data_IF_082868828027
#
_entry.id   IF_082868828027
#
_cell.length_a   1.000
_cell.length_b   1.000
_cell.length_c   1.000
_cell.angle_alpha   90.00
_cell.angle_beta   90.00
_cell.angle_gamma   90.00
#
_symmetry.space_group_name_H-M   'P 1'
#
loop_
_entity.id
_entity.type
_entity.pdbx_description
1 polymer ?
#
# COMPACT_ATOMS: atom_id res chain seq x y z
N UNK A 1 -22.96 16.16 10.91
CA UNK A 1 -21.93 16.67 12.57
C UNK A 1 -21.25 18.45 12.11
N UNK A 2 -21.58 18.84 13.03
CA UNK A 2 -20.61 20.37 12.53
C UNK A 2 -20.01 21.09 14.17
N UNK A 3 -19.01 21.51 14.01
CA UNK A 3 -18.27 22.08 14.90
C UNK A 3 -17.98 23.29 14.91
N UNK A 4 -17.65 24.39 15.56
CA UNK A 4 -17.91 26.18 15.01
C UNK A 4 -16.55 26.25 16.05
N UNK A 5 -15.18 26.43 15.88
CA UNK A 5 -13.83 26.78 16.48
C UNK A 5 -13.62 28.45 15.65
N UNK A 6 -13.96 29.55 16.17
CA UNK A 6 -13.84 30.42 16.03
C UNK A 6 -14.72 31.05 14.52
N UNK A 7 -13.25 31.71 13.74
CA UNK A 7 -13.70 31.70 12.28
C UNK A 7 -13.33 30.63 11.10
N UNK A 8 -13.77 28.92 12.24
CA UNK A 8 -13.23 27.92 11.38
C UNK A 8 -14.19 27.19 11.89
N UNK A 9 -15.74 26.48 10.81
CA UNK A 9 -16.38 25.58 10.95
C UNK A 9 -15.70 24.07 10.19
N UNK A 10 -15.88 23.02 11.13
CA UNK A 10 -15.77 21.36 10.84
C UNK A 10 -16.60 21.37 10.15
N UNK A 11 -17.25 20.64 9.28
CA UNK A 11 -18.08 19.83 8.76
C UNK A 11 -17.84 18.14 8.92
N UNK A 12 -17.80 17.30 9.82
CA UNK A 12 -17.70 15.91 10.27
C UNK A 12 -18.22 15.31 9.16
N UNK A 13 -17.77 14.32 8.31
CA UNK A 13 -18.64 13.36 7.82
C UNK A 13 -18.33 11.84 7.70
N UNK A 14 -19.27 11.55 7.26
CA UNK A 14 -19.44 9.91 7.60
C UNK A 14 -19.27 9.51 5.76
N UNK A 15 -18.23 9.37 5.54
CA UNK A 15 -17.64 9.19 4.02
C UNK A 15 -18.53 7.99 2.91
N UNK A 16 -19.17 8.25 3.19
CA UNK A 16 -20.77 7.19 2.48
C UNK A 16 -21.87 7.15 2.61
N UNK A 17 -22.31 8.42 3.07
CA UNK A 17 -23.44 8.85 3.70
C UNK A 17 -24.25 10.31 2.63
N UNK A 18 -25.11 10.06 1.62
CA UNK A 18 -26.40 10.80 1.27
C UNK A 18 -26.10 12.31 1.77
N UNK A 19 -26.85 11.59 3.28
CA UNK A 19 -27.02 13.02 3.96
C UNK A 19 -25.61 14.07 3.95
N UNK A 20 -24.44 13.60 4.78
CA UNK A 20 -23.13 14.17 4.52
C UNK A 20 -23.37 15.13 3.49
N UNK A 21 -23.37 14.65 2.16
CA UNK A 21 -23.36 15.51 0.93
C UNK A 21 -24.26 16.74 1.07
N UNK A 22 -25.22 16.51 1.50
CA UNK A 22 -26.30 17.69 1.85
C UNK A 22 -25.86 18.84 2.74
N UNK A 23 -25.22 18.09 3.67
CA UNK A 23 -24.77 18.60 4.75
C UNK A 23 -23.61 19.39 4.80
N UNK A 24 -23.23 19.35 3.47
CA UNK A 24 -21.95 19.52 3.34
C UNK A 24 -22.06 21.24 2.43
N UNK A 25 -23.03 20.92 1.31
CA UNK A 25 -23.70 22.32 1.02
C UNK A 25 -24.07 23.11 1.51
N UNK A 26 -25.03 22.48 2.40
CA UNK A 26 -25.89 23.57 3.32
C UNK A 26 -24.94 24.38 4.31
N UNK A 27 -24.16 24.02 4.44
CA UNK A 27 -23.07 24.19 5.38
C UNK A 27 -22.02 25.38 5.16
N UNK A 28 -21.87 24.99 3.63
CA UNK A 28 -21.37 26.20 2.70
C UNK A 28 -21.96 26.98 2.13
N UNK A 29 -23.56 26.73 1.86
CA UNK A 29 -24.37 27.99 1.51
C UNK A 29 -24.37 28.88 2.82
N UNK A 30 -24.58 28.69 3.93
CA UNK A 30 -24.95 29.24 5.12
C UNK A 30 -23.69 29.87 5.75
N UNK A 31 -22.68 29.04 5.94
CA UNK A 31 -21.39 29.83 6.62
C UNK A 31 -20.52 30.93 5.60
N UNK A 32 -20.85 31.01 4.41
CA UNK A 32 -19.80 31.74 3.13
C UNK A 32 -18.57 31.69 3.77
N UNK A 33 -17.76 30.71 3.26
CA UNK A 33 -16.13 30.57 4.31
C UNK A 33 -15.49 31.22 2.78
N UNK A 34 -14.30 32.06 3.13
CA UNK A 34 -13.87 32.55 2.68
C UNK A 34 -12.69 31.34 2.02
N UNK A 35 -12.43 30.51 2.27
CA UNK A 35 -11.50 29.21 2.01
C UNK A 35 -12.27 27.92 2.11
N UNK A 36 -12.30 26.69 1.30
CA UNK A 36 -12.98 25.68 1.84
C UNK A 36 -11.53 24.33 2.06
N UNK A 37 -11.63 24.07 3.16
CA UNK A 37 -10.79 23.08 3.51
C UNK A 37 -11.07 21.38 2.97
N UNK A 38 -10.49 20.95 2.86
CA UNK A 38 -10.88 19.42 2.43
C UNK A 38 -9.86 18.51 2.88
N UNK A 39 -10.11 17.59 3.52
CA UNK A 39 -9.29 16.24 4.23
C UNK A 39 -8.68 15.32 2.91
N UNK A 40 -7.94 16.22 1.80
CA UNK A 40 -7.36 15.49 0.89
C UNK A 40 -5.87 15.87 0.42
N UNK A 41 -5.36 15.02 0.02
CA UNK A 41 -3.95 15.35 0.14
C UNK A 41 -3.99 15.54 -1.72
N UNK A 42 -3.18 15.94 -2.72
CA UNK A 42 -3.08 16.07 -3.85
C UNK A 42 -3.22 14.93 -5.06
N UNK A 43 -2.89 13.39 -4.16
CA UNK A 43 -3.32 12.51 -5.20
C UNK A 43 -4.23 12.20 -4.89
N UNK A 44 -5.30 11.92 -4.33
CA UNK A 44 -6.62 11.60 -3.67
C UNK A 44 -6.99 12.78 -4.22
N UNK A 45 -6.93 14.41 -4.25
CA UNK A 45 -7.38 15.06 -4.88
C UNK A 45 -7.82 14.75 -6.63
N UNK A 46 -7.06 14.18 -7.32
CA UNK A 46 -6.35 13.76 -8.97
C UNK A 46 -7.46 12.61 -8.50
N UNK A 47 -7.51 11.72 -7.98
CA UNK A 47 -8.37 10.51 -8.39
C UNK A 47 -9.64 10.68 -8.32
N UNK A 48 -10.19 11.93 -7.29
CA UNK A 48 -11.40 11.74 -7.51
C UNK A 48 -11.78 12.73 -8.47
N UNK A 49 -10.78 13.90 -8.91
CA UNK A 49 -11.49 15.09 -9.72
C UNK A 49 -11.25 14.18 -10.94
N UNK A 50 -10.14 13.26 -11.41
CA UNK A 50 -9.58 12.84 -12.92
C UNK A 50 -9.86 11.14 -13.30
N UNK A 51 -11.28 10.83 -12.31
CA UNK A 51 -11.43 9.26 -12.50
C UNK A 51 -11.14 8.24 -13.73
N UNK A 52 -11.25 8.98 -14.99
CA UNK A 52 -11.57 8.18 -16.02
C UNK A 52 -10.14 7.98 -16.64
N UNK A 53 -9.37 9.01 -16.36
CA UNK A 53 -7.81 9.33 -16.79
C UNK A 53 -7.16 8.32 -15.89
N UNK A 54 -7.21 7.87 -14.25
CA UNK A 54 -6.25 6.97 -13.56
C UNK A 54 -6.99 6.01 -13.32
N UNK A 55 -8.19 5.51 -14.22
CA UNK A 55 -8.39 4.02 -14.20
C UNK A 55 -7.79 3.29 -15.79
N UNK A 56 -7.78 4.31 -16.40
CA UNK A 56 -6.91 4.13 -17.54
C UNK A 56 -5.58 3.60 -17.38
N UNK A 57 -4.46 4.37 -16.19
CA UNK A 57 -3.53 4.31 -16.31
C UNK A 57 -3.10 2.98 -16.01
N UNK A 58 -1.44 2.87 -16.96
CA UNK A 58 -1.01 1.82 -16.49
C UNK A 58 -0.28 1.70 -15.49
N UNK A 59 -0.44 0.57 -14.89
CA UNK A 59 0.23 0.13 -13.25
C UNK A 59 2.00 0.61 -13.06
N UNK A 60 2.36 0.27 -14.56
CA UNK A 60 3.78 0.22 -14.59
C UNK A 60 4.01 1.39 -14.38
N UNK A 61 3.41 2.75 -14.76
CA UNK A 61 3.92 4.20 -14.32
C UNK A 61 4.34 4.37 -12.76
N UNK A 62 4.01 3.81 -11.78
CA UNK A 62 4.38 3.19 -10.32
C UNK A 62 5.02 2.59 -10.44
N UNK A 63 5.74 1.65 -10.86
CA UNK A 63 6.62 0.41 -10.53
C UNK A 63 7.76 1.46 -10.19
N UNK A 64 8.09 2.24 -11.33
CA UNK A 64 9.29 2.74 -11.90
C UNK A 64 9.72 3.63 -10.36
N UNK A 65 9.10 4.43 -9.40
CA UNK A 65 9.56 5.05 -8.37
C UNK A 65 9.03 4.43 -6.72
N UNK A 66 9.10 3.26 -6.64
CA UNK A 66 8.85 1.82 -5.82
C UNK A 66 7.62 2.52 -4.93
N UNK A 67 6.63 2.80 -5.81
CA UNK A 67 5.40 3.48 -5.48
C UNK A 67 4.30 2.30 -5.77
N UNK A 68 4.72 1.13 -6.36
CA UNK A 68 3.71 0.21 -6.46
C UNK A 68 3.07 -0.19 -5.42
N UNK A 69 3.37 -0.58 -3.84
CA UNK A 69 2.66 -1.05 -2.98
C UNK A 69 1.43 -0.03 -2.61
N UNK A 70 1.89 1.57 -2.64
CA UNK A 70 1.20 2.13 -2.26
C UNK A 70 -0.30 2.48 -2.84
N UNK A 71 -0.29 2.29 -5.01
CA UNK A 71 -0.82 2.23 -5.59
C UNK A 71 -1.99 0.75 -5.37
N UNK A 72 -1.30 -0.44 -4.77
CA UNK A 72 -1.63 -1.59 -4.24
C UNK A 72 -3.10 -1.27 -2.83
N UNK A 73 -2.18 -0.45 -2.00
CA UNK A 73 -3.02 -0.28 -0.71
C UNK A 73 -4.25 1.00 -0.96
N UNK A 74 -3.66 1.70 -1.85
CA UNK A 74 -5.03 2.98 -1.94
C UNK A 74 -6.04 1.65 -2.78
N UNK A 75 -5.91 1.59 -3.87
CA UNK A 75 -6.38 0.89 -4.74
C UNK A 75 -7.30 0.09 -4.20
N UNK A 76 -6.72 -0.83 -3.11
CA UNK A 76 -7.61 -1.77 -2.09
C UNK A 76 -8.70 -1.11 -1.42
N UNK A 77 -8.25 0.23 -0.62
CA UNK A 77 -8.74 1.19 0.26
C UNK A 77 -9.74 1.88 -0.65
N UNK A 78 -10.02 1.84 -1.55
CA UNK A 78 -10.98 2.22 -2.22
C UNK A 78 -11.97 1.14 -2.86
N UNK A 79 -11.26 -0.31 -2.56
CA UNK A 79 -11.96 -1.20 -3.10
C UNK A 79 -13.24 -1.39 -1.83
N UNK A 80 -12.56 -1.34 -0.54
CA UNK A 80 -13.31 -1.53 0.36
C UNK A 80 -14.18 -0.24 1.01
N UNK A 81 -13.56 1.08 0.47
CA UNK A 81 -14.52 1.79 0.88
C UNK A 81 -15.99 2.08 -0.50
N UNK A 82 -15.53 1.43 -1.66
CA UNK A 82 -16.85 1.36 -2.69
C UNK A 82 -18.05 0.06 -2.66
N UNK A 83 -17.12 -0.85 -1.87
CA UNK A 83 -18.36 -1.69 -1.04
C UNK A 83 -19.10 -1.33 0.15
N UNK A 84 -19.11 -0.47 0.62
CA UNK A 84 -19.10 0.19 1.93
C UNK A 84 -20.17 1.34 1.71
N UNK A 85 -20.01 2.15 0.65
CA UNK A 85 -21.02 3.09 0.05
C UNK A 85 -21.76 2.36 -1.04
N UNK A 86 -21.73 1.47 -1.67
CA UNK A 86 -22.63 0.82 -2.82
C UNK A 86 -23.64 -0.02 -1.61
N UNK A 87 -23.67 -0.01 -0.76
CA UNK A 87 -24.42 -0.21 0.43
C UNK A 87 -24.79 0.91 0.88
N UNK A 88 -24.89 1.67 1.47
CA UNK A 88 -24.86 2.95 1.54
C UNK A 88 -25.48 3.81 0.56
N UNK A 89 -25.65 3.45 -0.48
CA UNK A 89 -26.50 4.32 -1.85
C UNK A 89 -25.26 5.77 -2.07
N UNK A 90 -23.98 5.66 -1.68
CA UNK A 90 -23.56 6.72 -1.86
C UNK A 90 -21.78 6.82 -2.18
N UNK A 91 -21.15 7.59 -3.47
CA UNK A 91 -19.90 6.71 -3.73
C UNK A 91 -18.83 7.74 -2.80
N UNK A 92 -17.87 6.65 -2.27
CA UNK A 92 -16.82 7.18 -1.41
C UNK A 92 -15.92 8.52 -1.92
N UNK A 93 -16.06 9.77 -0.99
CA UNK A 93 -15.33 10.84 -1.24
C UNK A 93 -16.48 11.38 -1.89
N UNK A 94 -17.66 11.13 -2.11
CA UNK A 94 -19.16 12.30 -2.63
C UNK A 94 -19.18 13.69 -1.71
N UNK A 95 -18.69 13.40 -0.64
CA UNK A 95 -18.77 14.77 0.14
C UNK A 95 -17.61 15.36 -0.05
N UNK A 96 -16.89 14.98 -0.05
CA UNK A 96 -15.28 15.74 -0.84
C UNK A 96 -15.77 16.63 -2.08
N UNK A 97 -16.58 15.63 -2.77
CA UNK A 97 -16.36 16.22 -4.16
C UNK A 97 -17.54 17.09 -4.41
N UNK A 98 -18.33 16.95 -3.46
CA UNK A 98 -19.62 18.43 -3.23
C UNK A 98 -18.93 19.13 -2.51
N UNK A 99 -18.03 19.24 -1.36
CA UNK A 99 -17.28 20.38 -1.06
C UNK A 99 -16.31 21.09 -1.86
N UNK A 100 -15.83 20.63 -3.22
CA UNK A 100 -14.89 21.14 -3.92
C UNK A 100 -15.49 21.69 -4.86
N UNK A 101 -16.85 20.96 -5.44
CA UNK A 101 -17.84 21.45 -6.52
C UNK A 101 -17.97 23.36 -6.05
N UNK A 102 -19.05 22.46 -5.01
CA UNK A 102 -19.54 24.31 -4.43
C UNK A 102 -18.64 25.02 -3.91
N UNK A 103 -17.80 24.88 -3.00
CA UNK A 103 -16.71 25.46 -3.39
C UNK A 103 -15.68 26.76 -4.96
N UNK A 104 -16.25 26.20 -6.08
CA UNK A 104 -15.71 26.50 -7.27
C UNK A 104 -17.11 26.97 -8.20
N UNK A 105 -18.15 26.89 -7.69
CA UNK A 105 -19.45 27.74 -7.34
C UNK A 105 -19.31 28.74 -7.27
N UNK A 106 -18.82 29.11 -5.83
CA UNK A 106 -18.52 30.33 -5.16
C UNK A 106 -17.65 31.36 -5.69
N UNK A 107 -16.82 30.45 -6.21
CA UNK A 107 -15.46 30.98 -6.47
C UNK A 107 -14.06 31.11 -5.41
N UNK A 108 -14.37 30.30 -4.39
CA UNK A 108 -13.41 30.55 -3.27
C UNK A 108 -12.76 29.71 -3.54
N UNK A 109 -11.23 29.68 -2.82
CA UNK A 109 -10.42 28.79 -2.62
C UNK A 109 -10.17 27.16 -2.09
N UNK A 110 -9.71 26.60 -2.65
CA UNK A 110 -9.89 24.79 -2.36
C UNK A 110 -8.76 24.72 -1.63
N UNK A 111 -8.43 24.46 -0.34
CA UNK A 111 -7.37 23.98 0.08
C UNK A 111 -7.48 22.28 0.35
N UNK A 112 -6.18 21.92 -0.12
CA UNK A 112 -5.67 20.53 0.45
C UNK A 112 -4.91 20.26 1.66
N UNK A 113 -5.62 19.89 2.70
CA UNK A 113 -5.38 20.18 4.24
C UNK A 113 -4.68 18.52 4.64
N UNK A 114 -4.82 17.52 3.64
CA UNK A 114 -4.04 16.29 4.39
C UNK A 114 -2.63 15.81 3.79
N UNK A 115 -1.91 15.14 4.66
CA UNK A 115 -0.80 14.47 3.99
C UNK A 115 -0.58 13.64 3.18
N UNK A 116 0.13 13.73 2.14
CA UNK A 116 0.11 12.49 1.40
C UNK A 116 -0.70 10.76 1.96
N UNK A 117 -0.80 10.36 1.32
CA UNK A 117 -1.90 9.21 2.00
C UNK A 117 -0.51 8.21 2.00
N UNK A 118 0.31 8.56 0.94
CA UNK A 118 1.99 7.23 0.42
C UNK A 118 2.57 7.14 2.05
N UNK A 119 2.90 8.83 2.24
CA UNK A 119 3.95 8.48 3.48
C UNK A 119 2.85 8.36 4.93
N UNK A 120 2.19 8.63 4.84
CA UNK A 120 1.10 8.11 5.78
C UNK A 120 0.79 6.74 6.11
N UNK A 121 0.66 6.04 4.84
CA UNK A 121 0.67 4.59 5.19
C UNK A 121 2.13 4.11 5.47
N UNK A 122 3.16 4.52 4.60
CA UNK A 122 4.24 4.27 4.48
C UNK A 122 4.89 4.20 6.43
N UNK A 123 4.64 5.58 7.10
CA UNK A 123 5.23 5.74 8.03
C UNK A 123 4.16 4.76 9.12
N UNK A 124 2.86 4.86 8.76
CA UNK A 124 2.18 3.45 9.64
C UNK A 124 3.07 2.51 9.52
N UNK A 125 3.31 1.90 8.59
CA UNK A 125 3.80 0.50 8.39
C UNK A 125 5.39 0.31 8.67
N UNK A 126 5.89 1.34 8.53
CA UNK A 126 7.63 1.27 9.07
C UNK A 126 7.69 1.87 10.98
N UNK A 127 6.60 2.17 11.09
CA UNK A 127 6.59 2.28 13.08
C UNK A 127 6.09 1.25 13.51
N UNK A 128 5.36 0.41 12.92
CA UNK A 128 4.62 -0.78 13.16
C UNK A 128 6.18 -1.81 13.56
N UNK A 129 6.13 -2.69 14.67
CA UNK A 129 6.66 -3.87 15.25
C UNK A 129 6.25 -4.93 14.41
N UNK A 130 7.08 -6.11 14.95
CA UNK A 130 7.02 -7.04 13.97
C UNK A 130 5.55 -8.10 14.18
N UNK A 131 5.19 -8.05 15.52
CA UNK A 131 3.93 -8.67 16.25
C UNK A 131 2.44 -8.15 15.86
N UNK A 132 2.74 -6.29 15.80
CA UNK A 132 1.21 -5.97 15.15
C UNK A 132 1.48 -5.95 13.62
N UNK A 133 2.36 -6.33 13.05
CA UNK A 133 2.20 -7.02 11.39
C UNK A 133 1.50 -7.96 11.27
N UNK A 134 2.23 -9.33 12.16
CA UNK A 134 1.94 -10.71 12.11
C UNK A 134 0.11 -10.79 12.30
N UNK A 135 0.06 -9.78 13.68
CA UNK A 135 -1.69 -9.46 14.05
C UNK A 135 -2.66 -9.31 12.80
N UNK A 136 -1.62 -8.05 11.99
CA UNK A 136 -2.64 -7.68 11.56
C UNK A 136 -3.04 -8.39 10.14
N UNK A 137 -1.79 -9.15 9.91
CA UNK A 137 -1.59 -9.71 8.58
C UNK A 137 -2.80 -11.35 8.86
N UNK A 138 -2.82 -11.58 10.28
CA UNK A 138 -3.79 -12.70 10.67
C UNK A 138 -5.09 -12.06 10.36
N UNK A 139 -6.03 -10.99 10.86
CA UNK A 139 -6.75 -10.21 11.12
C UNK A 139 -7.73 -10.12 9.46
N UNK A 140 -6.49 -9.94 8.91
CA UNK A 140 -6.87 -9.76 7.15
C UNK A 140 -7.04 -11.38 6.48
N UNK A 141 -6.45 -12.13 7.53
CA UNK A 141 -6.58 -13.61 6.68
C UNK A 141 -8.00 -14.28 7.51
N UNK A 142 -8.39 -13.98 8.48
CA UNK A 142 -9.63 -14.18 8.96
C UNK A 142 -10.94 -13.93 8.53
N UNK A 143 -10.83 -12.11 7.95
CA UNK A 143 -12.15 -11.23 7.36
C UNK A 143 -11.89 -12.26 5.67
N UNK A 144 -10.71 -12.30 5.45
CA UNK A 144 -11.15 -12.84 3.78
C UNK A 144 -11.27 -14.28 3.30
N UNK A 145 -10.90 -14.95 4.71
CA UNK A 145 -11.53 -16.72 4.60
C UNK A 145 -12.83 -16.22 5.27
N UNK A 146 -13.53 -15.61 5.41
CA UNK A 146 -14.64 -15.64 5.94
C UNK A 146 -15.05 -16.20 7.65
N UNK A 147 -14.29 -16.16 8.15
CA UNK A 147 -13.94 -16.93 9.47
C UNK A 147 -14.63 -16.49 10.41
N UNK A 148 -15.12 -15.21 10.20
CA UNK A 148 -16.38 -14.90 10.91
C UNK A 148 -17.82 -14.60 10.91
N UNK A 149 -18.41 -15.90 11.97
CA UNK A 149 -19.73 -16.18 11.91
C UNK A 149 -21.09 -14.90 11.60
N UNK A 150 -22.05 -15.21 11.69
CA UNK A 150 -22.80 -14.37 10.88
C UNK A 150 -23.56 -13.28 12.10
N UNK A 151 -22.83 -11.62 12.04
CA UNK A 151 -23.09 -10.94 12.66
C UNK A 151 -23.70 -10.00 11.23
N UNK A 152 -24.79 -10.16 11.27
CA UNK A 152 -25.09 -9.07 10.33
C UNK A 152 -25.35 -7.50 11.55
N UNK A 153 -24.10 -6.61 11.11
CA UNK A 153 -23.84 -5.34 12.02
C UNK A 153 -24.52 -4.52 11.31
N UNK A 154 -25.52 -3.73 11.76
CA UNK A 154 -26.50 -2.69 10.94
C UNK A 154 -25.19 -1.35 10.83
N UNK A 155 -24.48 -1.49 9.35
CA UNK A 155 -24.30 -0.66 8.77
C UNK A 155 -24.35 1.08 9.18
N UNK A 156 -25.89 1.34 9.28
CA UNK A 156 -26.02 2.27 9.75
C UNK A 156 -26.06 2.70 11.32
N UNK A 157 -25.84 1.89 12.01
CA UNK A 157 -25.61 2.35 13.55
C UNK A 157 -23.83 2.21 13.82
N UNK A 158 -22.81 2.12 12.98
CA UNK A 158 -22.17 2.07 12.44
C UNK A 158 -21.40 3.69 12.30
N UNK A 159 -22.29 4.33 12.17
CA UNK A 159 -21.74 5.68 11.16
C UNK A 159 -21.75 6.54 12.63
N UNK A 160 -22.59 6.55 13.28
CA UNK A 160 -22.99 7.05 14.76
C UNK A 160 -21.36 7.78 14.95
N UNK A 161 -21.51 8.75 15.69
CA UNK A 161 -20.04 9.35 15.88
C UNK A 161 -19.58 8.70 17.03
N UNK A 162 -20.11 8.13 18.36
CA UNK A 162 -19.69 7.44 19.37
C UNK A 162 -19.37 6.29 19.31
N UNK A 163 -20.43 5.46 18.34
CA UNK A 163 -19.93 4.13 18.06
C UNK A 163 -18.33 4.31 16.73
N UNK A 164 -18.28 4.95 15.95
CA UNK A 164 -16.78 5.15 15.23
C UNK A 164 -15.89 5.42 16.61
N UNK A 165 -16.14 6.72 17.42
CA UNK A 165 -15.13 6.85 18.33
C UNK A 165 -14.61 5.30 18.88
N UNK A 166 -16.00 4.49 19.51
CA UNK A 166 -15.67 3.29 20.05
C UNK A 166 -14.66 2.50 19.12
N UNK A 167 -14.65 1.97 18.18
CA UNK A 167 -14.34 1.45 17.37
C UNK A 167 -12.23 1.66 16.73
N UNK A 168 -12.55 3.46 16.43
CA UNK A 168 -11.09 3.43 16.61
C UNK A 168 -10.38 3.45 17.69
N UNK A 169 -10.92 3.75 19.39
CA UNK A 169 -10.61 3.04 20.37
C UNK A 169 -9.93 1.66 20.57
N UNK A 170 -10.84 1.12 20.76
CA UNK A 170 -10.67 -0.71 20.17
C UNK A 170 -9.44 -1.06 18.98
N UNK A 171 -9.50 -0.31 17.89
CA UNK A 171 -8.33 -0.46 17.09
C UNK A 171 -7.05 -0.07 17.45
N UNK A 172 -7.49 1.23 18.35
CA UNK A 172 -6.13 2.12 18.72
C UNK A 172 -5.13 0.87 20.01
N UNK A 173 -5.89 -0.11 20.34
CA UNK A 173 -5.22 -1.15 22.07
C UNK A 173 -4.98 -2.27 20.94
N UNK A 174 -5.30 -2.46 19.68
CA UNK A 174 -4.41 -3.57 18.77
C UNK A 174 -4.08 -3.26 18.16
N UNK A 175 -3.23 -1.88 17.62
CA UNK A 175 -2.44 -1.47 16.70
C UNK A 175 -1.70 0.11 16.47
N UNK A 176 -1.10 0.20 18.05
CA UNK A 176 -1.09 1.47 18.73
C UNK A 176 -0.37 2.46 18.23
N UNK A 177 0.86 1.73 17.54
CA UNK A 177 2.09 2.50 16.52
C UNK A 177 1.10 2.74 15.45
N UNK A 178 -0.02 2.42 14.65
CA UNK A 178 -0.85 2.73 13.62
C UNK A 178 -1.92 3.51 13.95
N UNK A 179 -2.71 3.83 15.27
CA UNK A 179 -3.12 4.86 15.32
C UNK A 179 -2.78 5.96 15.90
N UNK A 180 -1.02 6.35 16.27
CA UNK A 180 -0.80 7.48 16.27
C UNK A 180 -0.31 7.96 15.12
N UNK A 181 0.20 7.36 13.91
CA UNK A 181 0.08 7.65 12.65
C UNK A 181 -0.85 8.26 11.73
N UNK A 182 -1.99 7.61 11.79
CA UNK A 182 -2.92 7.30 10.98
C UNK A 182 -4.11 8.41 11.47
N UNK A 183 -4.06 8.38 12.88
CA UNK A 183 -5.37 9.31 13.43
C UNK A 183 -4.22 10.81 14.45
N UNK A 184 -3.20 9.96 15.61
CA UNK A 184 -2.93 11.56 15.77
C UNK A 184 -1.78 12.48 15.45
N UNK A 185 -0.70 12.07 14.55
CA UNK A 185 -0.56 12.37 13.44
C UNK A 185 -0.94 13.20 12.43
N UNK A 186 -1.73 13.15 12.59
CA UNK A 186 -2.65 13.05 10.94
C UNK A 186 -3.66 14.29 11.12
N UNK A 187 -4.18 14.21 12.39
CA UNK A 187 -5.10 15.22 13.03
C UNK A 187 -3.94 16.67 12.94
N UNK A 188 -2.99 16.61 13.80
CA UNK A 188 -1.79 17.57 13.61
C UNK A 188 -1.58 18.14 12.70
N UNK A 189 -1.42 17.52 11.57
CA UNK A 189 -1.12 17.54 10.26
C UNK A 189 -2.14 18.38 9.55
N UNK A 190 -3.69 18.07 9.66
CA UNK A 190 -4.82 18.57 8.98
C UNK A 190 -5.13 19.97 10.37
N UNK A 191 -4.99 19.90 11.52
CA UNK A 191 -5.45 21.18 12.14
C UNK A 191 -4.80 21.63 11.41
N UNK A 192 -2.99 21.82 11.67
CA UNK A 192 -1.95 22.72 11.55
C UNK A 192 -2.06 23.67 10.33
N UNK A 193 -2.74 22.49 9.30
CA UNK A 193 -2.50 23.60 7.57
C UNK A 193 -4.43 24.20 7.65
N UNK A 194 -5.22 23.70 8.43
CA UNK A 194 -6.05 24.58 8.74
C UNK A 194 -6.02 25.89 9.33
N UNK A 195 -5.08 25.96 10.48
CA UNK A 195 -4.41 26.86 11.01
C UNK A 195 -4.18 27.80 10.32
N UNK A 196 -3.37 27.70 9.70
CA UNK A 196 -2.56 28.37 8.57
C UNK A 196 -3.77 29.41 7.50
N UNK A 197 -4.44 28.17 6.81
CA UNK A 197 -5.41 28.40 5.93
C UNK A 197 -6.07 29.46 6.28
N UNK A 198 -6.45 29.85 7.93
CA UNK A 198 -7.21 30.21 9.05
C UNK A 198 -6.74 32.10 8.94
N UNK A 199 -5.47 32.00 8.24
CA UNK A 199 -4.71 32.92 8.66
C UNK A 199 -5.61 34.03 6.86
N UNK A 200 -6.04 33.42 6.30
CA UNK A 200 -7.03 34.39 4.83
C UNK A 200 -8.10 34.33 5.28
N UNK A 201 -9.12 34.07 6.46
CA UNK A 201 -10.48 34.54 6.71
C UNK A 201 -11.07 33.28 6.97
N UNK A 202 -12.59 33.20 6.70
CA UNK A 202 -13.75 31.85 7.38
C UNK A 202 -13.20 30.56 6.85
N UNK A 203 -12.82 29.60 7.27
CA UNK A 203 -12.38 28.57 7.01
C UNK A 203 -13.55 27.72 6.99
N UNK A 204 -13.91 26.50 6.14
CA UNK A 204 -15.04 25.77 6.25
C UNK A 204 -14.18 24.41 6.05
N UNK A 205 -14.08 23.28 7.06
CA UNK A 205 -13.31 22.26 6.76
C UNK A 205 -13.81 21.01 6.69
N UNK A 206 -14.35 20.08 5.31
CA UNK A 206 -14.87 19.05 5.45
C UNK A 206 -13.89 18.04 5.88
N UNK A 207 -13.93 16.97 6.62
CA UNK A 207 -13.42 16.05 7.60
C UNK A 207 -14.23 15.11 7.82
N UNK A 208 -13.48 13.52 7.76
CA UNK A 208 -14.22 12.32 8.59
C UNK A 208 -14.06 12.67 9.79
N UNK A 209 -14.97 12.07 10.14
CA UNK A 209 -16.05 11.97 11.64
C UNK A 209 -14.76 11.64 12.77
N UNK A 210 -14.07 10.67 12.23
CA UNK A 210 -12.89 9.90 13.33
C UNK A 210 -11.86 10.88 13.18
N UNK A 211 -11.51 12.04 12.91
CA UNK A 211 -10.57 13.22 12.52
C UNK A 211 -11.42 14.84 13.70
N UNK A 212 -12.60 14.42 13.43
CA UNK A 212 -13.57 15.61 13.91
C UNK A 212 -12.74 16.10 15.34
N UNK A 213 -13.15 15.25 16.89
CA UNK A 213 -12.94 15.65 18.09
C UNK A 213 -11.33 16.00 17.90
N UNK A 214 -10.38 15.43 17.44
CA UNK A 214 -8.90 15.34 17.72
C UNK A 214 -8.61 16.95 16.94
N UNK A 215 -8.97 17.71 15.45
CA UNK A 215 -8.96 18.71 15.11
C UNK A 215 -9.73 19.86 15.68
N UNK A 216 -10.45 19.71 16.28
CA UNK A 216 -11.40 20.21 16.98
C UNK A 216 -10.16 20.80 18.38
N UNK A 217 -10.01 20.19 19.54
CA UNK A 217 -9.03 20.36 20.69
C UNK A 217 -7.44 20.89 19.67
N UNK A 218 -7.37 20.70 18.69
CA UNK A 218 -5.85 21.21 18.12
C UNK A 218 -6.61 23.19 18.12
N UNK A 219 -7.61 23.29 17.18
CA UNK A 219 -8.07 24.25 16.65
C UNK A 219 -8.45 25.28 17.95
N UNK A 220 -8.76 24.65 18.68
CA UNK A 220 -9.41 25.86 20.15
C UNK A 220 -8.25 26.05 20.88
N UNK A 221 -6.82 25.02 20.86
CA UNK A 221 -6.12 25.43 21.38
C UNK A 221 -5.15 26.31 20.59
N UNK A 222 -5.49 27.02 19.38
CA UNK A 222 -5.27 28.05 18.39
C UNK A 222 -3.77 27.40 17.95
N UNK A 223 -2.73 26.62 18.27
CA UNK A 223 -1.57 26.36 18.25
C UNK A 223 -1.25 24.82 17.86
N UNK A 224 -0.76 24.35 17.03
CA UNK A 224 0.15 22.95 17.25
C UNK A 224 1.62 22.73 16.73
N UNK A 225 1.93 22.43 17.63
CA UNK A 225 3.31 22.59 17.63
C UNK A 225 4.00 20.95 17.32
N UNK A 226 3.81 21.39 15.87
CA UNK A 226 4.65 19.99 15.25
C UNK A 226 5.26 20.82 13.69
N UNK A 227 6.28 20.10 13.52
CA UNK A 227 7.11 20.65 12.59
C UNK A 227 6.05 19.45 11.55
N UNK A 228 5.82 20.31 10.50
CA UNK A 228 5.03 19.00 9.34
C UNK A 228 6.19 18.82 8.67
N UNK A 229 7.17 18.80 8.35
CA UNK A 229 8.25 18.44 7.72
C UNK A 229 8.99 17.43 8.29
N UNK A 230 8.44 17.13 9.95
CA UNK A 230 8.96 16.01 10.27
C UNK A 230 8.11 14.86 10.20
N UNK A 231 6.38 15.15 9.62
CA UNK A 231 5.22 14.37 9.84
C UNK A 231 5.46 13.73 8.28
N UNK A 232 6.38 14.74 7.31
CA UNK A 232 6.34 14.61 5.87
C UNK A 232 7.36 13.15 5.11
N UNK A 233 8.56 13.51 6.32
CA UNK A 233 9.60 12.42 6.52
C UNK A 233 9.19 10.69 6.42
N UNK A 234 9.67 10.00 6.43
CA UNK A 234 9.71 8.63 6.35
C UNK A 234 10.57 7.64 7.49
N UNK A 235 10.52 7.54 8.59
CA UNK A 235 11.57 6.66 9.23
C UNK A 235 12.61 5.55 8.54
N UNK A 236 13.77 5.95 8.75
CA UNK A 236 14.26 5.07 7.87
C UNK A 236 14.42 3.83 8.91
N UNK A 237 14.30 2.59 8.28
CA UNK A 237 14.71 1.25 9.16
C UNK A 237 16.24 1.26 9.25
N UNK A 238 16.79 0.14 10.39
CA UNK A 238 17.99 -0.08 10.82
C UNK A 238 18.21 -1.33 9.80
N UNK A 239 19.79 -1.80 9.62
CA UNK A 239 19.94 -2.59 9.00
C UNK A 239 19.27 -4.14 8.81
N UNK A 240 18.47 -4.72 8.15
CA UNK A 240 18.11 -5.91 8.16
C UNK A 240 18.57 -6.64 8.27
N UNK A 241 18.55 -7.97 8.90
CA UNK A 241 18.96 -9.60 8.43
C UNK A 241 18.97 -9.67 7.62
N UNK A 242 17.83 -9.63 7.15
CA UNK A 242 17.36 -10.11 5.49
C UNK A 242 18.55 -9.42 4.57
N UNK A 243 19.09 -8.51 4.46
CA UNK A 243 20.59 -8.01 3.77
C UNK A 243 21.29 -9.10 4.02
N UNK A 244 21.82 -9.07 5.55
CA UNK A 244 22.84 -9.92 5.95
C UNK A 244 23.05 -11.14 5.51
N UNK A 245 22.05 -12.01 5.43
CA UNK A 245 21.41 -13.48 5.22
C UNK A 245 21.95 -13.54 3.44
N UNK A 246 21.05 -12.46 2.73
CA UNK A 246 21.17 -11.98 1.32
C UNK A 246 23.07 -12.16 0.82
N UNK A 247 23.64 -10.93 1.52
CA UNK A 247 25.14 -11.05 1.22
C UNK A 247 25.86 -12.49 1.61
N UNK A 248 25.54 -13.74 1.98
CA UNK A 248 26.09 -14.96 2.46
C UNK A 248 25.93 -15.48 1.50
N UNK A 249 24.81 -15.27 0.83
CA UNK A 249 24.95 -16.80 -0.23
C UNK A 249 25.84 -16.17 -1.66
N UNK A 250 26.65 -14.78 -2.00
CA UNK A 250 26.94 -14.51 -2.78
C UNK A 250 29.02 -15.24 -2.16
N UNK A 251 28.43 -14.48 -0.97
CA UNK A 251 30.48 -14.47 -0.77
C UNK A 251 30.33 -16.21 -0.35
N UNK A 252 29.44 -17.12 -0.03
CA UNK A 252 29.39 -18.76 -0.17
C UNK A 252 30.12 -18.98 -1.45
N UNK A 253 29.13 -18.94 -2.39
CA UNK A 253 29.29 -19.13 -3.51
C UNK A 253 30.92 -18.97 -4.24
N UNK A 254 30.98 -17.57 -4.30
CA UNK A 254 32.40 -17.26 -4.86
C UNK A 254 33.72 -17.92 -3.29
N UNK A 255 33.39 -17.63 -2.51
CA UNK A 255 34.50 -18.69 -1.57
C UNK A 255 34.91 -20.30 -1.97
N UNK A 256 33.68 -20.88 -2.67
CA UNK A 256 33.74 -22.06 -2.84
C UNK A 256 34.19 -22.17 -3.94
N UNK A 257 33.71 -21.24 -5.19
CA UNK A 257 34.75 -21.17 -6.53
C UNK A 257 36.26 -21.26 -6.18
N UNK A 258 36.58 -20.16 -5.24
CA UNK A 258 37.76 -19.44 -5.15
C UNK A 258 38.69 -20.92 -5.04
N UNK A 259 37.99 -21.48 -3.17
CA UNK A 259 38.55 -22.85 -2.80
C UNK A 259 39.13 -24.05 -3.95
N UNK A 260 38.07 -24.16 -4.58
CA UNK A 260 38.09 -25.34 -5.82
C UNK A 260 39.19 -24.71 -6.65
N UNK A 261 39.86 -23.25 -7.01
CA UNK A 261 40.48 -23.28 -7.73
C UNK A 261 41.94 -23.25 -7.61
N UNK A 262 42.31 -22.99 -6.32
CA UNK A 262 43.24 -23.07 -5.44
C UNK A 262 43.70 -24.31 -4.95
N UNK A 263 42.58 -25.31 -4.43
CA UNK A 263 43.03 -26.70 -4.39
C UNK A 263 43.41 -27.76 -5.32
N UNK A 264 42.56 -27.52 -6.47
CA UNK A 264 42.50 -28.31 -7.22
C UNK A 264 43.15 -27.39 -9.14
N UNK A 265 43.49 -26.46 -9.15
CA UNK A 265 44.23 -25.67 -9.89
C UNK A 265 43.57 -25.77 -11.33
N UNK A 266 43.93 -24.92 -12.59
CA UNK A 266 43.28 -25.03 -13.84
C UNK A 266 42.59 -26.20 -14.51
N UNK A 267 42.42 -27.83 -13.85
CA UNK A 267 41.62 -28.59 -14.18
C UNK A 267 40.78 -29.37 -13.40
N UNK A 268 40.35 -28.07 -12.33
CA UNK A 268 39.13 -27.86 -11.87
C UNK A 268 37.88 -27.50 -12.60
N UNK A 269 38.04 -26.83 -13.97
CA UNK A 269 37.20 -26.19 -14.26
C UNK A 269 35.99 -27.22 -14.89
N UNK A 270 35.77 -27.88 -15.03
CA UNK A 270 34.57 -28.94 -15.60
C UNK A 270 33.97 -29.02 -14.02
N UNK A 271 34.68 -29.06 -12.81
CA UNK A 271 33.79 -29.19 -11.52
C UNK A 271 32.95 -27.56 -11.49
N UNK A 272 33.47 -26.69 -11.35
CA UNK A 272 32.85 -25.43 -11.82
C UNK A 272 31.73 -25.28 -12.73
N UNK A 273 32.11 -25.63 -13.95
CA UNK A 273 31.04 -25.56 -15.03
C UNK A 273 30.11 -26.42 -14.23
N UNK A 274 30.07 -27.33 -13.88
CA UNK A 274 29.18 -28.36 -13.29
C UNK A 274 28.55 -27.71 -12.12
N UNK A 275 28.97 -27.51 -10.88
CA UNK A 275 28.45 -26.43 -9.80
C UNK A 275 27.45 -25.56 -10.31
N UNK A 276 28.04 -24.43 -11.08
CA UNK A 276 27.10 -23.68 -12.27
C UNK A 276 26.13 -24.07 -12.70
N UNK A 277 26.29 -25.51 -13.64
CA UNK A 277 25.18 -26.07 -14.51
C UNK A 277 23.89 -26.49 -13.52
N UNK A 278 24.31 -26.77 -12.31
CA UNK A 278 23.32 -27.52 -11.18
C UNK A 278 22.81 -26.42 -10.37
N UNK A 279 23.69 -25.42 -10.41
CA UNK A 279 22.57 -24.31 -9.78
C UNK A 279 21.99 -23.43 -10.59
N UNK A 280 22.21 -23.13 -11.91
CA UNK A 280 21.65 -22.88 -13.01
C UNK A 280 20.27 -23.89 -13.54
N UNK A 281 20.20 -25.08 -13.27
CA UNK A 281 18.94 -25.49 -13.06
C UNK A 281 17.94 -25.53 -12.44
N UNK A 282 18.49 -25.57 -10.76
CA UNK A 282 18.17 -25.66 -9.58
C UNK A 282 17.22 -24.44 -9.50
N UNK A 283 17.91 -23.34 -9.49
CA UNK A 283 17.40 -21.71 -9.06
C UNK A 283 16.39 -21.86 -10.68
N UNK A 284 16.85 -21.92 -11.82
CA UNK A 284 15.86 -21.83 -12.60
C UNK A 284 14.78 -21.98 -12.99
N UNK A 285 14.78 -23.76 -12.80
CA UNK A 285 13.48 -24.35 -12.66
C UNK A 285 12.58 -24.46 -11.58
N UNK A 286 12.46 -23.91 -10.63
CA UNK A 286 11.77 -23.87 -9.66
C UNK A 286 11.34 -22.40 -9.58
N UNK A 287 12.17 -21.38 -10.11
CA UNK A 287 11.74 -20.34 -10.45
C UNK A 287 10.78 -20.21 -11.40
N UNK A 288 11.07 -20.63 -12.45
CA UNK A 288 10.42 -20.96 -13.74
C UNK A 288 8.64 -21.85 -13.03
N UNK A 289 8.98 -22.85 -12.45
CA UNK A 289 7.95 -23.49 -11.79
C UNK A 289 6.27 -21.91 -10.88
N UNK A 290 7.80 -21.64 -10.05
CA UNK A 290 6.64 -20.79 -9.46
C UNK A 290 5.82 -19.62 -10.56
N UNK A 291 6.55 -19.11 -11.71
CA UNK A 291 5.89 -18.24 -12.87
C UNK A 291 4.72 -19.29 -13.43
N UNK A 292 4.59 -20.52 -14.06
CA UNK A 292 4.13 -21.26 -14.27
C UNK A 292 3.10 -21.44 -13.70
N UNK A 293 3.11 -22.17 -11.96
CA UNK A 293 2.03 -21.45 -11.12
C UNK A 293 0.88 -20.73 -11.15
N UNK A 294 1.68 -19.58 -11.37
CA UNK A 294 0.80 -18.23 -11.69
C UNK A 294 0.26 -18.27 -12.88
N UNK A 295 0.31 -19.31 -13.65
CA UNK A 295 0.05 -19.01 -15.20
C UNK A 295 0.48 -17.67 -15.52
N UNK A 296 1.86 -17.26 -15.49
CA UNK A 296 2.45 -16.14 -16.44
C UNK A 296 2.42 -16.77 -18.13
N UNK A 297 2.62 -15.71 -18.50
CA UNK A 297 3.02 -15.84 -20.13
C UNK A 297 4.11 -16.73 -20.04
N UNK A 298 4.44 -17.36 -20.70
CA UNK A 298 5.48 -18.33 -21.52
C UNK A 298 7.13 -17.94 -21.64
N UNK A 299 7.16 -16.34 -21.99
CA UNK A 299 7.86 -15.93 -22.21
C UNK A 299 8.07 -14.99 -20.68
N UNK A 300 7.35 -15.03 -19.96
CA UNK A 300 7.67 -14.66 -18.46
C UNK A 300 8.12 -15.70 -17.38
N UNK A 301 7.69 -16.89 -17.56
CA UNK A 301 8.24 -18.29 -17.26
C UNK A 301 9.66 -18.19 -17.95
N UNK A 302 9.94 -18.24 -18.79
CA UNK A 302 11.80 -18.43 -19.48
C UNK A 302 12.34 -17.45 -18.83
N UNK A 303 11.74 -16.14 -18.72
CA UNK A 303 12.67 -14.99 -17.85
C UNK A 303 12.97 -15.16 -16.57
N UNK A 304 11.84 -16.11 -16.13
CA UNK A 304 11.81 -16.23 -14.54
C UNK A 304 13.00 -17.68 -14.52
N UNK A 305 13.41 -18.24 -15.63
CA UNK A 305 14.22 -19.34 -15.74
C UNK A 305 15.92 -18.98 -15.80
N UNK A 306 15.50 -17.36 -16.58
CA UNK A 306 16.91 -17.32 -16.80
C UNK A 306 17.66 -16.23 -15.78
N UNK A 307 16.73 -16.00 -15.42
CA UNK A 307 17.12 -14.36 -14.70
C UNK A 307 17.34 -14.92 -13.32
N UNK A 308 17.09 -16.35 -12.57
CA UNK A 308 16.87 -16.89 -11.38
C UNK A 308 18.06 -16.91 -10.75
N UNK A 309 18.97 -17.64 -11.72
CA UNK A 309 20.05 -17.64 -11.11
C UNK A 309 21.45 -16.55 -11.03
N UNK A 310 21.19 -15.93 -11.63
CA UNK A 310 22.27 -14.57 -11.36
C UNK A 310 21.62 -13.67 -9.93
N UNK A 311 19.98 -13.71 -10.29
CA UNK A 311 19.52 -12.49 -9.52
C UNK A 311 19.70 -13.47 -7.97
N UNK A 312 19.61 -14.70 -7.69
CA UNK A 312 20.48 -15.25 -6.29
C UNK A 312 21.36 -15.01 -6.19
N UNK A 313 22.27 -14.46 -6.86
CA UNK A 313 23.89 -14.83 -6.78
C UNK A 313 24.09 -12.26 -6.16
N UNK A 314 22.20 -11.73 -6.42
CA UNK A 314 22.33 -10.47 -6.39
C UNK A 314 21.51 -10.19 -5.82
N UNK A 315 22.15 -9.92 -4.00
CA UNK A 315 20.87 -9.34 -3.26
C UNK A 315 20.04 -8.35 -3.48
N UNK A 316 20.17 -7.57 -4.80
CA UNK A 316 19.89 -6.06 -5.46
C UNK A 316 18.56 -6.04 -6.12
N UNK A 317 18.36 -7.86 -6.91
CA UNK A 317 17.61 -8.06 -7.87
C UNK A 317 17.06 -9.32 -7.43
N UNK A 318 15.89 -9.14 -8.12
CA UNK A 318 15.18 -10.81 -7.89
C UNK A 318 14.39 -11.36 -8.96
N UNK A 319 14.76 -12.73 -9.45
CA UNK A 319 13.87 -13.22 -10.52
C UNK A 319 12.47 -12.49 -11.13
N UNK A 320 11.94 -12.56 -10.30
CA UNK A 320 10.32 -12.55 -10.23
C UNK A 320 10.36 -11.11 -10.79
N UNK A 321 10.79 -9.85 -10.14
CA UNK A 321 10.89 -8.59 -10.81
C UNK A 321 11.26 -8.64 -12.55
N UNK A 322 11.86 -9.51 -13.09
CA UNK A 322 12.37 -9.37 -14.49
C UNK A 322 10.60 -10.08 -15.11
N UNK A 323 10.90 -11.25 -14.48
CA UNK A 323 9.50 -11.92 -14.77
C UNK A 323 8.30 -11.33 -14.73
N UNK A 324 8.17 -9.98 -13.95
CA UNK A 324 7.42 -9.07 -13.72
C UNK A 324 7.34 -8.27 -14.45
N UNK A 325 8.47 -7.68 -14.56
CA UNK A 325 8.21 -6.33 -16.17
C UNK A 325 7.93 -7.40 -17.22
N UNK A 326 8.37 -8.40 -18.17
CA UNK A 326 7.71 -9.38 -19.01
C UNK A 326 6.64 -9.46 -18.98
N UNK A 327 5.96 -9.82 -18.06
CA UNK A 327 4.24 -10.37 -17.74
C UNK A 327 3.81 -8.95 -17.98
N UNK A 328 3.91 -7.50 -16.84
CA UNK A 328 3.57 -6.24 -17.27
C UNK A 328 3.43 -5.65 -18.65
N UNK A 329 4.50 -5.90 -19.36
CA UNK A 329 4.79 -5.85 -20.75
C UNK A 329 3.72 -6.23 -21.99
N UNK A 330 3.23 -7.90 -21.73
CA UNK A 330 3.11 -8.33 -22.57
C UNK A 330 1.40 -8.67 -22.16
N UNK A 331 1.09 -8.13 -20.96
CA UNK A 331 -0.16 -8.07 -20.35
C UNK A 331 -0.51 -7.74 -18.94
N UNK A 332 -0.51 -6.28 -19.88
CA UNK A 332 -0.60 -4.63 -19.31
C UNK A 332 -2.08 -4.90 -18.69
N UNK A 333 -1.40 -4.61 -16.37
CA UNK A 333 -2.56 -4.67 -15.82
C UNK A 333 -2.49 -2.74 -15.77
N UNK A 334 -4.31 -2.93 -15.58
CA UNK A 334 -4.66 -1.52 -15.29
C UNK A 334 -5.12 -0.86 -14.58
N UNK A 335 -5.42 -0.15 -13.79
CA UNK A 335 -6.20 0.46 -12.38
C UNK A 335 -7.42 -0.15 -12.31
N UNK A 336 -8.11 0.28 -13.42
CA UNK A 336 -9.67 -0.64 -13.70
C UNK A 336 -9.21 -2.07 -13.28
N UNK A 337 -8.00 -3.14 -13.81
CA UNK A 337 -8.02 -4.91 -13.39
C UNK A 337 -8.05 -4.67 -11.89
N UNK A 338 -7.66 -3.88 -10.96
CA UNK A 338 -7.23 -3.78 -9.65
C UNK A 338 -8.57 -3.32 -9.08
N UNK A 339 -9.55 -2.52 -9.66
CA UNK A 339 -10.79 -2.45 -8.81
C UNK A 339 -11.70 -3.35 -8.89
N UNK A 340 -11.43 -4.14 -9.99
CA UNK A 340 -12.37 -5.67 -10.36
C UNK A 340 -11.74 -6.53 -9.33
N UNK A 341 -11.55 -6.28 -8.42
CA UNK A 341 -10.88 -7.51 -7.31
C UNK A 341 -12.02 -7.45 -6.02
N UNK A 342 -13.08 -6.16 -5.90
CA UNK A 342 -14.09 -6.29 -5.30
C UNK A 342 -15.24 -6.93 -5.87
N UNK A 343 -15.19 -7.34 -7.35
CA UNK A 343 -15.75 -8.43 -7.27
C UNK A 343 -15.35 -10.01 -7.80
N UNK A 344 -14.57 -10.33 -6.89
CA UNK A 344 -13.97 -11.80 -7.43
C UNK A 344 -14.89 -12.19 -6.14
N UNK A 345 -15.83 -13.42 -6.93
CA UNK A 345 -16.62 -13.98 -5.65
C UNK A 345 -16.01 -15.89 -5.41
N UNK A 346 -14.65 -15.76 -6.43
CA UNK A 346 -14.18 -16.88 -5.98
C UNK A 346 -12.65 -17.20 -6.43
N UNK A 347 -12.12 -17.98 -6.26
CA UNK A 347 -10.59 -18.38 -6.26
C UNK A 347 -10.13 -17.92 -8.16
N UNK A 348 -10.90 -19.02 -9.21
CA UNK A 348 -11.01 -18.60 -10.25
C UNK A 348 -10.93 -17.36 -10.78
N UNK A 349 -11.67 -15.93 -10.31
CA UNK A 349 -12.06 -14.87 -10.79
C UNK A 349 -11.01 -13.88 -9.91
N UNK A 350 -10.19 -14.66 -9.03
CA UNK A 350 -9.03 -14.06 -8.49
C UNK A 350 -7.68 -14.16 -8.96
N UNK A 351 -7.63 -15.67 -9.82
CA UNK A 351 -6.40 -15.75 -10.65
C UNK A 351 -6.66 -15.61 -12.21
N UNK A 352 -7.64 -15.10 -12.44
CA UNK A 352 -7.88 -14.61 -13.69
C UNK A 352 -7.58 -13.17 -13.70
N UNK A 353 -7.84 -12.34 -12.92
CA UNK A 353 -7.11 -11.00 -12.82
C UNK A 353 -5.91 -10.54 -13.39
N UNK A 354 -5.22 -9.89 -14.02
CA UNK A 354 -4.27 -9.19 -14.58
C UNK A 354 -3.39 -8.99 -13.14
N UNK A 355 -3.99 -7.99 -12.56
CA UNK A 355 -2.94 -7.43 -11.50
C UNK A 355 -2.89 -8.81 -10.46
N UNK A 356 -3.42 -9.34 -10.10
CA UNK A 356 -3.71 -10.64 -9.25
C UNK A 356 -2.25 -11.28 -10.09
N UNK A 357 -2.33 -12.02 -11.10
CA UNK A 357 -1.33 -12.90 -11.82
C UNK A 357 0.06 -12.17 -12.04
N UNK A 358 -0.11 -11.11 -12.40
CA UNK A 358 1.35 -10.08 -11.98
C UNK A 358 2.03 -10.50 -10.87
N UNK A 359 1.49 -10.38 -9.61
CA UNK A 359 1.43 -10.07 -8.45
C UNK A 359 2.20 -11.47 -8.27
N UNK A 360 1.61 -12.84 -8.56
CA UNK A 360 1.78 -14.31 -8.08
C UNK A 360 2.99 -14.31 -9.12
N UNK A 361 2.76 -14.24 -10.03
CA UNK A 361 4.08 -13.95 -11.14
C UNK A 361 5.40 -13.97 -10.39
N UNK A 362 5.17 -12.55 -9.61
CA UNK A 362 6.44 -11.92 -9.48
C UNK A 362 6.64 -12.90 -8.10
N UNK A 363 5.98 -13.03 -6.77
CA UNK A 363 6.05 -13.62 -5.65
C UNK A 363 6.02 -15.41 -5.50
N UNK A 364 5.90 -15.93 -6.77
CA UNK A 364 5.88 -17.03 -7.12
C UNK A 364 7.56 -17.59 -7.74
N UNK A 365 8.05 -16.68 -8.48
CA UNK A 365 8.99 -17.19 -9.05
C UNK A 365 10.13 -16.41 -8.15
N UNK A 366 10.08 -15.75 -7.15
CA UNK A 366 10.77 -14.98 -6.12
C UNK A 366 11.16 -15.87 -5.31
N UNK A 367 9.83 -16.56 -4.63
CA UNK A 367 9.83 -18.07 -4.18
C UNK A 367 10.54 -18.94 -4.46
N UNK A 368 10.40 -19.70 -5.48
CA UNK A 368 10.97 -20.68 -6.52
C UNK A 368 12.28 -20.15 -6.52
N UNK A 369 12.83 -19.25 -6.59
CA UNK A 369 14.41 -18.76 -6.40
C UNK A 369 14.72 -19.24 -5.43
N UNK A 370 14.54 -18.94 -4.06
CA UNK A 370 14.45 -18.58 -3.16
C UNK A 370 14.91 -19.95 -2.55
N UNK A 371 13.75 -21.30 -3.23
CA UNK A 371 13.56 -22.68 -2.63
C UNK A 371 15.44 -23.25 -3.69
N UNK A 372 14.98 -22.90 -4.47
CA UNK A 372 16.06 -22.97 -5.65
C UNK A 372 17.63 -22.82 -5.05
N UNK A 373 17.43 -21.65 -4.36
CA UNK A 373 19.11 -21.28 -3.15
C UNK A 373 19.42 -21.74 -2.37
N UNK A 374 18.39 -22.78 -1.30
CA UNK A 374 18.21 -23.76 -0.13
C UNK A 374 18.56 -24.60 -0.62
N UNK A 375 18.18 -25.17 -1.85
CA UNK A 375 18.15 -26.59 -1.97
C UNK A 375 19.83 -26.66 -3.21
N UNK A 376 20.56 -25.52 -3.73
CA UNK A 376 21.37 -25.66 -4.70
C UNK A 376 22.48 -26.33 -3.61
N UNK A 377 22.25 -24.86 -2.44
CA UNK A 377 23.49 -24.82 -1.58
C UNK A 377 24.17 -26.43 -1.16
N UNK A 378 23.60 -27.09 -0.83
CA UNK A 378 24.29 -28.60 -0.14
C UNK A 378 24.36 -29.17 -1.11
N UNK A 379 24.36 -29.08 -2.51
CA UNK A 379 24.97 -30.08 -3.48
C UNK A 379 25.97 -28.99 -4.16
N UNK A 380 26.13 -27.92 -4.54
CA UNK A 380 27.34 -27.33 -4.66
C UNK A 380 28.39 -27.48 -3.85
N UNK A 381 28.13 -27.88 -1.67
CA UNK A 381 28.77 -28.08 -1.23
C UNK A 381 29.46 -29.69 -1.49
N UNK A 382 28.99 -30.17 -1.51
CA UNK A 382 29.32 -31.99 -2.24
C UNK A 382 29.97 -31.65 -3.28
N UNK A 383 29.76 -31.37 -4.55
CA UNK A 383 30.32 -31.20 -5.29
C UNK A 383 31.96 -29.96 -5.04
N UNK A 384 31.72 -29.07 -4.50
CA UNK A 384 32.60 -28.49 -4.03
C UNK A 384 33.93 -28.79 -3.35
N UNK A 385 33.64 -29.46 -1.68
CA UNK A 385 34.37 -29.75 -1.10
C UNK A 385 34.93 -31.18 -1.09
N UNK A 386 33.81 -32.06 -1.84
CA UNK A 386 33.52 -33.69 -1.49
C UNK A 386 34.08 -34.55 -2.72
N UNK A 387 33.32 -33.84 -3.83
CA UNK A 387 33.93 -34.19 -4.99
C UNK A 387 35.31 -34.01 -5.60
#
# INVERSE_FOLDING_TARGET
>A
MQVKVGDVLLVGTAHVSPDSVKEVKEAIESFKPDVVAVELCRSRYKVLTEKRKWEETPITSFLSGGKAYLLLAQTFLSSIQRRIGKELGSEPGAEMVAAIEEAKKIEVEVALVDRDISITLKRAWRKMGFREKLRLAWEFIKAMIGYDEDEEFDIKELMEQDVISTMMEEFGKIAPSTTEVLINERDKYIAKRILDEKKKGKVLAVVGAGHLQGIKHYLEKGEVNVDIKSLENVPKKRVSVAKIVAYAVPILFVSIVVWILVTSGLSSLDKILDMFLWWFLINGSLSATGAAIARGHPLSILTAFVAAPFTSLNPAVAAGWFAGIVEAKLRMPTVKDFQQLNKVEGLKDFLNNRVIRLLMVVALANLGSTIGTLVAIPYIIKIGLIG
#
